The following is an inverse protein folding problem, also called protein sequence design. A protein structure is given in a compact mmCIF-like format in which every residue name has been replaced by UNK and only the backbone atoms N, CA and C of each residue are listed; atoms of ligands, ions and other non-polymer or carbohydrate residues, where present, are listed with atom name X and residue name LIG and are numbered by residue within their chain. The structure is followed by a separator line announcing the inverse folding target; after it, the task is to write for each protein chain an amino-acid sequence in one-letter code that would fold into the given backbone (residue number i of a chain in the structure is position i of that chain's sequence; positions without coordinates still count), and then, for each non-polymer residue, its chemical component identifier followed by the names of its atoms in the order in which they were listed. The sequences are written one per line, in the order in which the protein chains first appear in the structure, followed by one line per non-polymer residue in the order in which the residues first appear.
data_IF_912159019261
#
_entry.id   IF_912159019261
#
_cell.length_a   1.000
_cell.length_b   1.000
_cell.length_c   1.000
_cell.angle_alpha   90.00
_cell.angle_beta   90.00
_cell.angle_gamma   90.00
#
_symmetry.space_group_name_H-M   'P 1'
#
loop_
_entity.id
_entity.type
_entity.pdbx_description
1 polymer ?
#
# COMPACT_ATOMS: atom_id res chain seq x y z
N UNK A 1 -10.80 11.56 -4.05
CA UNK A 1 -10.15 10.36 -3.47
C UNK A 1 -11.07 10.42 -1.76
N UNK A 2 -11.76 9.36 -1.29
CA UNK A 2 -12.62 9.56 -0.21
C UNK A 2 -12.13 9.24 1.12
N UNK A 3 -12.20 9.73 2.06
CA UNK A 3 -11.70 9.81 3.58
C UNK A 3 -11.44 8.31 3.72
N UNK A 4 -12.73 7.81 4.13
CA UNK A 4 -12.66 6.17 4.08
C UNK A 4 -11.98 5.37 3.80
N UNK A 5 -11.81 5.58 2.26
CA UNK A 5 -10.97 4.93 1.21
C UNK A 5 -9.40 5.18 1.64
N UNK A 6 -9.08 6.51 2.19
CA UNK A 6 -7.66 6.70 2.97
C UNK A 6 -7.44 5.78 4.17
N UNK A 7 -8.50 5.45 4.94
CA UNK A 7 -8.51 5.39 6.32
C UNK A 7 -8.41 3.13 6.51
N UNK A 8 -8.94 3.32 5.10
CA UNK A 8 -8.87 1.36 5.13
C UNK A 8 -7.40 0.84 4.55
N UNK A 9 -7.24 1.62 3.41
CA UNK A 9 -5.90 1.44 2.63
C UNK A 9 -4.33 1.64 4.03
N UNK A 10 -4.08 2.66 4.52
CA UNK A 10 -3.48 3.25 5.95
C UNK A 10 -3.10 2.20 6.38
N UNK A 11 -4.11 1.26 7.25
CA UNK A 11 -4.18 -0.01 7.98
C UNK A 11 -3.11 -0.77 7.78
N UNK A 12 -3.11 -1.34 6.79
CA UNK A 12 -1.79 -2.30 5.90
C UNK A 12 -0.13 -1.72 6.29
N UNK A 13 -0.06 -0.24 5.76
CA UNK A 13 1.23 0.31 6.14
C UNK A 13 1.61 0.07 7.58
N UNK A 14 0.49 0.40 8.40
CA UNK A 14 1.00 0.78 10.08
C UNK A 14 1.19 -0.17 10.10
N UNK A 15 0.51 -2.01 9.64
CA UNK A 15 0.74 -2.86 10.44
C UNK A 15 2.38 -3.58 10.14
N UNK A 16 2.47 -3.40 8.90
CA UNK A 16 3.86 -3.05 8.23
C UNK A 16 5.09 -2.48 8.81
N UNK A 17 4.85 -1.34 9.13
CA UNK A 17 5.52 -0.61 10.20
C UNK A 17 6.03 -1.24 11.30
N UNK A 18 4.77 -1.55 12.31
CA UNK A 18 4.62 -2.15 13.55
C UNK A 18 5.60 -3.07 13.63
N UNK A 19 5.39 -3.98 12.46
CA UNK A 19 6.31 -5.16 12.49
C UNK A 19 7.50 -5.49 12.48
N UNK A 20 8.34 -3.84 11.72
CA UNK A 20 9.46 -3.51 11.28
C UNK A 20 9.76 -3.25 12.93
N UNK A 21 9.54 -2.32 13.57
CA UNK A 21 9.39 -1.81 14.78
C UNK A 21 9.96 -2.71 15.54
N UNK A 22 9.07 -3.86 16.01
CA UNK A 22 9.24 -4.85 16.59
C UNK A 22 10.44 -5.54 16.20
N UNK A 23 10.52 -5.83 15.12
CA UNK A 23 11.66 -6.65 15.09
C UNK A 23 12.69 -5.77 14.91
N UNK A 24 13.22 -4.50 15.11
CA UNK A 24 14.42 -3.65 15.49
C UNK A 24 14.61 -4.02 16.83
N UNK A 25 13.74 -3.24 17.44
CA UNK A 25 13.55 -3.59 19.21
C UNK A 25 14.20 -4.95 19.43
N UNK A 26 13.70 -5.95 18.88
CA UNK A 26 14.15 -7.33 19.40
C UNK A 26 14.94 -7.60 19.29
N UNK A 27 16.05 -7.03 18.02
CA UNK A 27 17.47 -7.67 17.72
C UNK A 27 18.04 -6.33 18.35
N UNK A 28 17.86 -5.22 18.83
CA UNK A 28 18.52 -4.00 19.24
C UNK A 28 18.99 -3.78 20.48
N UNK A 29 19.63 -3.83 20.89
CA UNK A 29 19.81 -3.54 22.45
C UNK A 29 18.96 -2.19 22.81
N UNK A 30 18.65 -1.56 21.95
CA UNK A 30 18.07 0.37 22.96
C UNK A 30 17.55 0.57 21.69
N UNK A 31 16.43 1.73 22.23
CA UNK A 31 15.52 2.51 21.92
C UNK A 31 16.16 3.40 20.54
N UNK A 32 17.51 3.75 20.93
CA UNK A 32 18.23 5.15 20.23
C UNK A 32 18.61 4.36 19.27
N UNK A 33 18.91 3.27 18.24
CA UNK A 33 18.81 2.99 16.93
C UNK A 33 17.58 3.48 16.49
N UNK A 34 16.33 2.93 16.45
CA UNK A 34 14.91 3.64 16.04
C UNK A 34 14.70 4.82 14.95
N UNK A 35 15.72 6.05 16.15
CA UNK A 35 15.87 7.26 16.01
C UNK A 35 16.54 7.66 14.81
N UNK A 36 17.62 6.96 14.45
CA UNK A 36 18.61 6.67 13.72
C UNK A 36 18.75 5.63 12.17
N UNK A 37 17.42 5.12 12.42
CA UNK A 37 17.29 4.10 11.43
C UNK A 37 16.75 5.13 10.20
N UNK A 38 17.33 5.39 9.25
CA UNK A 38 16.62 6.16 7.77
C UNK A 38 15.80 4.77 7.03
N UNK A 39 15.92 3.99 7.38
CA UNK A 39 15.16 2.99 6.70
C UNK A 39 13.82 2.59 7.36
N UNK A 40 13.40 3.31 8.33
CA UNK A 40 12.38 3.34 9.40
C UNK A 40 11.57 4.68 8.89
N UNK A 41 12.55 5.51 8.87
CA UNK A 41 11.83 6.68 7.82
C UNK A 41 11.31 6.77 6.83
N UNK A 42 11.73 5.50 6.23
CA UNK A 42 11.26 5.31 4.82
C UNK A 42 10.14 4.62 4.79
N UNK A 43 10.54 3.50 5.74
CA UNK A 43 8.60 2.95 5.68
C UNK A 43 7.57 4.00 6.02
N UNK A 44 8.27 4.56 7.10
CA UNK A 44 7.03 5.59 7.56
C UNK A 44 6.41 6.41 6.76
N UNK A 45 7.11 7.22 5.81
CA UNK A 45 6.84 7.69 4.68
C UNK A 45 5.86 7.12 3.73
N UNK A 46 6.64 5.55 3.24
CA UNK A 46 5.45 4.92 2.32
C UNK A 46 4.49 4.65 2.83
N UNK A 47 4.13 4.45 4.18
CA UNK A 47 3.30 3.72 4.90
C UNK A 47 1.93 5.21 4.52
N UNK A 48 2.46 6.55 4.82
CA UNK A 48 1.79 7.51 4.74
C UNK A 48 0.98 7.82 3.33
N UNK A 49 1.76 7.05 1.85
CA UNK A 49 1.58 7.35 0.82
C UNK A 49 1.22 6.62 0.30
N UNK A 50 0.85 5.44 0.84
CA UNK A 50 0.63 4.07 0.61
C UNK A 50 -0.85 3.80 0.22
N UNK A 51 -1.83 4.35 0.34
CA UNK A 51 -3.14 4.80 0.27
C UNK A 51 -3.31 5.36 -1.08
N UNK A 52 -2.44 6.62 -1.33
CA UNK A 52 -2.41 7.55 -2.33
C UNK A 52 -1.48 6.44 -3.71
N UNK A 53 -0.54 5.80 -3.71
CA UNK A 53 -0.05 4.90 -4.46
C UNK A 53 -0.79 3.51 -5.38
N UNK A 54 -1.38 3.33 -4.02
CA UNK A 54 -2.97 2.05 -4.32
C UNK A 54 -4.18 2.94 -5.45
N UNK A 55 -4.37 4.03 -5.20
CA UNK A 55 -5.00 4.78 -5.64
C UNK A 55 -4.86 5.09 -7.13
N UNK A 56 -3.27 5.98 -6.85
CA UNK A 56 -2.57 6.09 -8.58
C UNK A 56 -3.01 4.71 -9.40
N UNK A 57 -2.70 3.77 -8.55
CA UNK A 57 -2.34 2.15 -9.45
C UNK A 57 -3.25 2.10 -10.31
N UNK A 58 -4.48 1.63 -9.23
CA UNK A 58 -6.00 1.85 -9.31
C UNK A 58 -6.37 2.16 -10.94
N UNK A 59 -6.34 3.83 -10.18
CA UNK A 59 -6.65 4.84 -11.38
C UNK A 59 -5.64 4.36 -12.90
N UNK A 60 -4.88 3.93 -13.13
CA UNK A 60 -4.02 3.67 -14.23
C UNK A 60 -5.01 2.31 -14.91
N UNK A 61 -4.22 1.60 -13.79
CA UNK A 61 -5.49 0.26 -14.08
C UNK A 61 -6.63 -0.07 -14.78
N UNK A 62 -7.31 1.04 -14.06
CA UNK A 62 -8.98 1.40 -14.48
C UNK A 62 -9.04 1.91 -16.01
N UNK A 63 -8.22 2.99 -16.57
CA UNK A 63 -7.52 3.60 -17.90
C UNK A 63 -7.34 2.70 -19.48
N UNK A 64 -6.77 1.31 -18.77
CA UNK A 64 -6.25 -0.10 -19.28
C UNK A 64 -7.04 -0.72 -19.65
N UNK A 65 -7.97 -1.47 -18.15
CA UNK A 65 -8.76 -2.71 -18.57
C UNK A 65 -10.03 -1.87 -19.12
N UNK A 66 -10.12 -2.64 -20.50
CA UNK A 66 -11.85 -2.66 -20.81
C UNK A 66 -12.85 -3.28 -20.28
N UNK A 67 -13.70 -2.71 -19.92
CA UNK A 67 -15.07 -3.35 -19.22
C UNK A 67 -14.86 -4.75 -19.16
N UNK A 68 -14.51 -5.32 -20.48
CA UNK A 68 -14.53 -7.17 -20.73
C UNK A 68 -13.50 -7.72 -19.77
N UNK A 69 -13.46 -6.82 -19.60
CA UNK A 69 -12.03 -8.11 -18.41
C UNK A 69 -12.92 -8.29 -17.24
N UNK A 70 -13.57 -7.73 -16.94
CA UNK A 70 -14.47 -7.76 -15.63
C UNK A 70 -15.63 -9.24 -16.03
N UNK A 71 -16.44 -8.78 -17.25
CA UNK A 71 -17.27 -10.07 -17.31
C UNK A 71 -16.92 -11.44 -17.98
N UNK A 72 -15.50 -11.44 -17.99
CA UNK A 72 -15.12 -13.21 -17.94
C UNK A 72 -14.68 -13.55 -16.32
N UNK A 73 -14.24 -12.72 -15.52
CA UNK A 73 -13.76 -13.21 -14.33
C UNK A 73 -14.85 -13.78 -13.37
N UNK A 74 -16.33 -13.88 -13.62
CA UNK A 74 -17.07 -14.60 -12.86
C UNK A 74 -16.66 -16.08 -12.05
N UNK A 75 -15.71 -16.32 -12.81
CA UNK A 75 -15.03 -17.78 -12.07
C UNK A 75 -14.35 -17.96 -11.26
N UNK A 76 -13.37 -16.74 -11.09
CA UNK A 76 -12.37 -16.96 -9.98
C UNK A 76 -12.62 -16.89 -8.37
N UNK A 77 -13.58 -17.18 -8.08
CA UNK A 77 -14.13 -17.12 -6.96
C UNK A 77 -13.67 -18.84 -5.82
N UNK A 78 -13.38 -20.07 -6.99
CA UNK A 78 -12.97 -20.73 -6.37
C UNK A 78 -11.55 -21.15 -5.54
N UNK A 79 -10.75 -20.51 -4.89
CA UNK A 79 -9.51 -19.98 -4.45
C UNK A 79 -9.64 -19.26 -3.47
N UNK A 80 -10.12 -19.37 -2.24
CA UNK A 80 -9.95 -17.89 -1.01
C UNK A 80 -8.66 -17.44 -0.30
N UNK A 81 -7.91 -18.68 -0.49
CA UNK A 81 -6.09 -18.27 0.51
C UNK A 81 -5.62 -17.47 -0.68
N UNK A 82 -5.56 -18.03 -2.08
CA UNK A 82 -4.93 -17.33 -3.02
C UNK A 82 -4.84 -16.43 -3.55
N UNK A 83 -6.60 -15.50 -3.28
CA UNK A 83 -6.89 -14.54 -3.74
C UNK A 83 -6.57 -13.84 -2.10
N UNK A 84 -6.67 -14.08 -1.51
CA UNK A 84 -5.61 -13.44 0.32
C UNK A 84 -4.59 -13.44 -0.08
N UNK A 85 -3.60 -13.90 -0.24
CA UNK A 85 -1.96 -13.57 -0.72
C UNK A 85 -2.19 -13.46 -1.63
N UNK A 86 -2.62 -12.62 -2.65
CA UNK A 86 -2.26 -11.94 -4.16
C UNK A 86 -2.88 -10.37 -3.47
N UNK A 87 -4.06 -10.40 -3.00
CA UNK A 87 -4.38 -8.86 -2.11
C UNK A 87 -3.22 -8.23 -1.33
N UNK A 88 -2.44 -9.26 -0.29
CA UNK A 88 -1.14 -9.04 0.38
C UNK A 88 0.20 -8.76 -0.39
N UNK A 89 -0.25 -9.36 -1.32
CA UNK A 89 1.16 -9.33 -1.95
C UNK A 89 1.20 -7.84 -2.80
N UNK A 90 -0.06 -7.55 -3.44
CA UNK A 90 -0.28 -6.25 -4.01
C UNK A 90 -0.08 -5.34 -2.98
N UNK A 91 -0.52 -5.25 -1.85
CA UNK A 91 -0.64 -4.01 -0.72
C UNK A 91 0.75 -4.04 -0.62
N UNK A 92 2.06 -4.93 -0.29
CA UNK A 92 3.05 -4.74 -0.08
C UNK A 92 3.90 -3.88 -1.57
N UNK A 93 3.94 -4.86 -2.91
CA UNK A 93 3.61 -3.92 -3.78
C UNK A 93 3.68 -2.20 -3.83
N UNK A 94 2.64 -2.23 -3.60
CA UNK A 94 1.95 -0.54 -3.40
C UNK A 94 2.66 0.21 -2.18
N UNK A 95 3.18 -0.23 -1.78
CA UNK A 95 3.79 -0.23 -0.18
C UNK A 95 5.41 0.28 -0.59
N UNK A 96 5.67 -0.30 -1.44
CA UNK A 96 7.36 -0.91 -1.63
C UNK A 96 7.62 0.39 -2.98
N UNK A 97 6.37 0.69 -3.79
CA UNK A 97 6.85 1.42 -4.68
C UNK A 97 5.40 2.89 -4.08
N UNK A 98 5.42 3.35 -2.98
CA UNK A 98 5.05 4.11 -2.34
C UNK A 98 5.17 5.75 -2.57
N UNK A 99 6.73 5.60 -2.66
CA UNK A 99 7.56 6.72 -2.43
C UNK A 99 6.59 7.50 -4.02
N UNK A 100 7.28 6.79 -5.47
CA UNK A 100 7.15 7.53 -6.98
C UNK A 100 5.44 7.31 -7.22
N UNK A 101 5.07 6.40 -6.94
CA UNK A 101 3.34 5.99 -7.48
C UNK A 101 2.55 7.24 -6.10
N UNK A 102 2.79 7.19 -4.91
CA UNK A 102 1.60 8.17 -3.73
C UNK A 102 1.82 9.60 -3.96
N UNK A 103 3.08 9.93 -4.69
CA UNK A 103 3.26 11.48 -4.95
C UNK A 103 2.86 11.51 -6.64
N UNK A 104 2.48 11.13 -7.35
CA UNK A 104 1.57 10.83 -8.37
C UNK A 104 0.03 10.77 -8.33
N UNK A 105 -0.56 9.67 -7.21
CA UNK A 105 -1.64 9.47 -6.40
C UNK A 105 -2.04 10.82 -6.09
N UNK A 106 -1.26 11.64 -4.85
CA UNK A 106 -1.49 12.42 -4.62
C UNK A 106 -1.56 14.11 -5.81
N UNK A 107 -0.93 14.01 -6.40
CA UNK A 107 -1.65 15.11 -7.70
C UNK A 107 -2.69 14.54 -8.62
N UNK A 108 -2.78 13.10 -8.68
CA UNK A 108 -4.14 12.64 -9.10
C UNK A 108 -5.59 13.00 -8.26
N UNK A 109 -5.14 12.65 -7.06
CA UNK A 109 -6.29 12.97 -5.87
C UNK A 109 -6.63 14.42 -5.81
N UNK A 110 -5.82 15.23 -5.99
CA UNK A 110 -5.62 16.86 -5.70
C UNK A 110 -6.27 17.21 -7.13
N UNK A 111 -6.05 16.85 -8.40
CA UNK A 111 -7.09 17.42 -9.83
C UNK A 111 -8.10 16.78 -9.59
N UNK A 112 -8.61 15.58 -8.91
CA UNK A 112 -10.16 15.35 -9.39
C UNK A 112 -10.96 15.46 -8.10
N UNK A 113 -10.31 16.23 -7.32
CA UNK A 113 -11.06 16.84 -6.51
C UNK A 113 -11.79 18.51 -6.67
#
# INVERSE_FOLDING_TARGET
MSLRYYIKNILFGLYCTLIYIYLITKNSEGYYFLVSDKMLYAIVISTILCPYSKYAIEYIAFNFIKKDFFERRKNLNNAPVAKLNLFMLYNLLCLVLAIPFGLLGLFISIKNN
#
